data_IF_229139363703
#
_entry.id   IF_229139363703
#
_cell.length_a   1.000
_cell.length_b   1.000
_cell.length_c   1.000
_cell.angle_alpha   90.00
_cell.angle_beta   90.00
_cell.angle_gamma   90.00
#
_symmetry.space_group_name_H-M   'P 1'
#
loop_
_entity.id
_entity.type
_entity.pdbx_description
1 polymer ?
#
# COMPACT_ATOMS: atom_id res chain seq x y z
N UNK A 1 -7.26 -2.84 -18.75
CA UNK A 1 -9.19 -3.52 -19.28
C UNK A 1 -9.08 -5.13 -18.53
N UNK A 2 -8.21 -5.82 -18.54
CA UNK A 2 -8.45 -7.00 -17.66
C UNK A 2 -9.19 -7.16 -16.61
N UNK A 3 -8.56 -6.35 -16.05
CA UNK A 3 -9.49 -6.14 -14.41
C UNK A 3 -10.83 -5.80 -14.51
N UNK A 4 -11.41 -5.08 -15.59
CA UNK A 4 -12.52 -4.42 -15.10
C UNK A 4 -13.16 -5.97 -15.65
N UNK A 5 -13.04 -6.64 -16.77
CA UNK A 5 -13.61 -7.67 -17.41
C UNK A 5 -13.95 -8.58 -16.18
N UNK A 6 -12.41 -8.87 -15.61
CA UNK A 6 -12.65 -9.94 -14.70
C UNK A 6 -13.29 -9.67 -13.16
N UNK A 7 -13.77 -8.66 -13.03
CA UNK A 7 -14.64 -7.52 -12.25
C UNK A 7 -16.17 -8.02 -12.49
N UNK A 8 -16.64 -7.17 -13.53
CA UNK A 8 -17.40 -7.82 -14.00
C UNK A 8 -18.08 -9.09 -14.44
N UNK A 9 -17.09 -10.10 -14.72
CA UNK A 9 -17.15 -11.39 -15.23
C UNK A 9 -17.44 -12.40 -13.83
N UNK A 10 -16.51 -12.36 -12.62
CA UNK A 10 -16.80 -12.87 -11.61
C UNK A 10 -17.67 -12.51 -11.00
N UNK A 11 -18.58 -10.89 -11.02
CA UNK A 11 -19.68 -11.14 -10.41
C UNK A 11 -20.77 -11.31 -11.15
N UNK A 12 -20.89 -11.24 -12.06
CA UNK A 12 -22.22 -11.86 -12.95
C UNK A 12 -21.96 -13.42 -12.69
N UNK A 13 -21.37 -14.03 -12.86
CA UNK A 13 -20.91 -15.36 -12.69
C UNK A 13 -21.34 -15.77 -11.25
N UNK A 14 -20.97 -15.06 -10.46
CA UNK A 14 -21.21 -15.16 -9.06
C UNK A 14 -22.69 -15.24 -8.65
N UNK A 15 -23.55 -13.64 -9.16
CA UNK A 15 -25.22 -13.57 -9.24
C UNK A 15 -25.76 -14.67 -9.86
N UNK A 16 -25.29 -15.89 -10.70
CA UNK A 16 -25.94 -16.76 -11.21
C UNK A 16 -26.35 -17.38 -10.52
N UNK A 17 -25.02 -17.89 -10.41
CA UNK A 17 -24.76 -18.73 -9.28
C UNK A 17 -25.75 -19.33 -7.56
N UNK A 18 -25.35 -17.80 -6.90
CA UNK A 18 -26.13 -17.83 -6.10
C UNK A 18 -25.76 -16.40 -5.16
N UNK A 19 -26.91 -15.62 -5.12
CA UNK A 19 -27.49 -14.53 -5.47
C UNK A 19 -26.74 -13.86 -3.99
N UNK A 20 -27.32 -14.52 -2.85
CA UNK A 20 -26.54 -14.53 -1.61
C UNK A 20 -25.04 -14.33 -1.20
N UNK A 21 -24.39 -15.13 -1.76
CA UNK A 21 -22.76 -15.31 -1.41
C UNK A 21 -22.42 -14.04 -2.47
N UNK A 22 -23.09 -13.52 -3.76
CA UNK A 22 -22.84 -12.55 -4.39
C UNK A 22 -22.59 -11.30 -3.67
N UNK A 23 -23.76 -10.81 -2.67
CA UNK A 23 -24.15 -9.70 -1.86
C UNK A 23 -23.19 -9.81 -1.03
N UNK A 24 -22.69 -10.83 -0.22
CA UNK A 24 -21.56 -10.90 0.94
C UNK A 24 -20.74 -10.40 0.19
N UNK A 25 -19.85 -11.19 -1.15
CA UNK A 25 -18.62 -10.58 -1.65
C UNK A 25 -19.04 -9.35 -2.11
N UNK A 26 -19.86 -8.70 -2.41
CA UNK A 26 -20.23 -7.36 -3.14
C UNK A 26 -19.61 -6.38 -1.67
N UNK A 27 -20.37 -6.85 -0.63
CA UNK A 27 -20.14 -6.01 0.96
C UNK A 27 -18.36 -5.90 1.09
N UNK A 28 -18.04 -7.05 1.49
CA UNK A 28 -16.99 -7.51 1.66
C UNK A 28 -15.23 -6.85 1.22
N UNK A 29 -15.29 -6.95 -0.01
CA UNK A 29 -14.69 -6.55 -0.77
C UNK A 29 -14.29 -5.18 -0.90
N UNK A 30 -15.66 -3.74 -1.14
CA UNK A 30 -15.33 -2.51 -0.71
C UNK A 30 -15.12 -2.13 0.78
N UNK A 31 -15.69 -3.23 1.81
CA UNK A 31 -15.60 -2.45 2.98
C UNK A 31 -13.74 -2.77 3.26
N UNK A 32 -12.87 -4.27 2.92
CA UNK A 32 -11.77 -4.39 3.27
C UNK A 32 -11.00 -3.66 2.70
N UNK A 33 -11.47 -2.50 1.62
CA UNK A 33 -10.55 -1.57 0.70
C UNK A 33 -10.72 -0.51 1.02
N UNK A 34 -11.64 -0.11 1.78
CA UNK A 34 -11.93 1.30 2.02
C UNK A 34 -10.71 1.57 3.50
N UNK A 35 -10.93 0.21 4.29
CA UNK A 35 -10.51 -0.26 5.41
C UNK A 35 -8.55 -0.21 5.49
N UNK A 36 -8.38 -0.97 4.16
CA UNK A 36 -7.04 -1.16 3.90
C UNK A 36 -6.16 0.32 3.31
N UNK A 37 -7.37 1.01 3.08
CA UNK A 37 -6.67 2.56 2.24
C UNK A 37 -6.94 3.62 3.03
N UNK A 38 -7.60 3.83 4.11
CA UNK A 38 -7.56 4.56 5.43
C UNK A 38 -6.19 4.38 6.37
N UNK A 39 -5.90 2.91 6.46
CA UNK A 39 -4.70 2.66 7.12
C UNK A 39 -3.45 3.01 6.43
N UNK A 40 -3.19 2.43 4.81
CA UNK A 40 -2.25 2.66 4.23
C UNK A 40 -2.05 4.42 3.92
N UNK A 41 -3.55 4.88 3.95
CA UNK A 41 -2.93 6.21 3.87
C UNK A 41 -2.38 6.97 4.92
N UNK A 42 -2.40 7.11 6.35
CA UNK A 42 -1.67 6.68 7.42
C UNK A 42 -0.17 6.34 7.45
N UNK A 43 -0.20 5.41 6.88
CA UNK A 43 1.18 4.64 6.63
C UNK A 43 1.98 5.55 5.79
N UNK A 44 1.62 6.54 4.71
CA UNK A 44 2.22 6.90 3.38
C UNK A 44 2.82 8.34 4.39
N UNK A 45 2.39 8.97 5.36
CA UNK A 45 2.44 10.18 5.75
C UNK A 45 3.68 9.50 6.49
N UNK A 46 3.78 8.94 7.58
CA UNK A 46 5.04 8.21 8.35
C UNK A 46 5.88 8.08 7.74
N UNK A 47 6.09 7.39 6.21
CA UNK A 47 6.86 6.69 5.10
C UNK A 47 7.65 8.03 4.63
N UNK A 48 6.90 9.33 4.49
CA UNK A 48 7.61 10.45 4.22
C UNK A 48 8.19 10.99 5.04
N UNK A 49 7.57 11.42 6.55
CA UNK A 49 8.13 11.67 7.39
C UNK A 49 9.63 11.10 7.44
N UNK A 50 9.37 9.80 7.81
CA UNK A 50 11.06 8.92 7.70
C UNK A 50 11.69 8.95 6.45
N UNK A 51 11.27 9.52 4.96
CA UNK A 51 12.12 9.34 3.73
C UNK A 51 12.95 11.20 4.64
N UNK A 52 12.36 11.42 4.89
CA UNK A 52 12.92 13.30 4.64
C UNK A 52 14.01 12.92 5.41
N UNK A 53 14.10 12.66 7.06
CA UNK A 53 14.94 12.75 7.39
C UNK A 53 15.70 11.27 7.30
N UNK A 54 15.42 9.83 6.39
CA UNK A 54 17.22 9.97 5.54
C UNK A 54 17.68 10.82 4.49
N UNK A 55 16.89 11.59 3.78
CA UNK A 55 17.76 12.59 3.35
C UNK A 55 18.47 13.53 3.90
N UNK A 56 18.56 13.91 4.92
CA UNK A 56 18.89 15.18 5.85
C UNK A 56 20.51 14.02 6.19
N UNK A 57 20.63 12.79 6.54
CA UNK A 57 21.12 11.86 6.83
C UNK A 57 22.24 11.59 5.93
N UNK A 58 21.85 11.54 4.37
CA UNK A 58 22.63 11.04 3.68
C UNK A 58 22.85 12.36 2.68
N UNK A 59 22.35 14.18 2.87
CA UNK A 59 23.38 15.29 2.94
C UNK A 59 24.17 15.05 3.55
N UNK A 60 24.12 14.81 4.71
CA UNK A 60 25.38 15.19 5.70
C UNK A 60 26.09 13.99 5.84
N UNK A 61 25.91 12.78 4.86
CA UNK A 61 27.34 11.86 4.81
C UNK A 61 27.96 12.68 3.54
N UNK A 62 27.44 13.08 2.56
CA UNK A 62 27.58 13.72 1.18
C UNK A 62 28.50 14.94 1.34
N UNK A 63 28.24 15.63 2.04
CA UNK A 63 28.88 16.89 2.91
C UNK A 63 30.02 16.57 3.68
N UNK A 64 29.64 15.08 4.33
CA UNK A 64 31.12 15.43 5.35
C UNK A 64 32.46 14.69 4.45
N UNK A 65 31.83 13.74 3.25
CA UNK A 65 32.75 13.18 2.53
C UNK A 65 33.60 14.45 1.74
N UNK A 66 32.64 14.94 1.51
CA UNK A 66 33.36 16.10 0.11
C UNK A 66 34.47 17.05 0.72
N UNK A 67 33.72 17.17 2.19
CA UNK A 67 34.95 18.16 3.17
C UNK A 67 35.63 17.42 3.71
N UNK A 68 35.87 16.15 3.80
CA UNK A 68 36.93 15.43 5.04
C UNK A 68 38.21 16.02 4.89
N UNK A 69 38.91 16.46 3.86
CA UNK A 69 39.72 17.26 3.96
C UNK A 69 39.94 18.06 5.06
N UNK A 70 38.93 19.77 4.99
CA UNK A 70 39.01 20.30 5.91
C UNK A 70 38.73 19.89 7.42
N UNK A 71 37.84 19.13 7.44
CA UNK A 71 37.26 18.85 8.78
C UNK A 71 38.36 18.13 9.55
N UNK A 72 39.37 17.55 8.34
CA UNK A 72 40.36 17.19 9.02
C UNK A 72 41.72 18.37 9.41
N UNK A 73 41.50 18.87 8.79
CA UNK A 73 42.79 20.05 8.92
C UNK A 73 42.11 20.88 9.77
N UNK A 74 41.25 21.71 10.36
CA UNK A 74 40.38 22.21 11.56
C UNK A 74 40.45 21.38 12.61
N UNK A 75 40.75 20.10 12.47
CA UNK A 75 40.15 19.13 13.78
C UNK A 75 39.40 19.25 14.49
N UNK A 76 37.59 19.26 13.85
CA UNK A 76 36.36 19.75 13.88
C UNK A 76 35.58 18.10 13.80
N UNK A 77 36.44 17.17 13.70
CA UNK A 77 35.82 15.58 13.77
C UNK A 77 35.06 15.11 14.85
N UNK A 78 35.24 15.53 15.79
CA UNK A 78 34.73 15.37 17.32
C UNK A 78 33.16 16.02 17.07
N UNK A 79 33.20 17.28 16.51
CA UNK A 79 31.83 18.13 16.15
C UNK A 79 30.77 17.42 14.93
N UNK A 80 31.15 16.99 14.22
CA UNK A 80 30.98 16.08 12.88
C UNK A 80 30.52 14.45 13.64
N UNK A 81 31.17 14.17 14.16
CA UNK A 81 30.63 12.93 14.60
C UNK A 81 29.46 12.59 15.60
N UNK A 82 29.86 13.96 16.73
CA UNK A 82 28.67 14.15 17.62
C UNK A 82 27.11 14.49 16.58
N UNK A 83 27.59 15.63 15.46
CA UNK A 83 26.19 15.61 14.46
C UNK A 83 25.48 14.61 13.95
N UNK A 84 26.29 13.85 13.56
CA UNK A 84 26.19 12.29 12.98
C UNK A 84 25.50 11.66 13.81
N UNK A 85 25.79 11.56 14.79
CA UNK A 85 25.03 10.21 16.31
C UNK A 85 23.17 11.09 16.31
N UNK A 86 23.54 12.31 16.67
CA UNK A 86 22.02 12.83 16.72
C UNK A 86 21.66 12.57 15.47
N UNK A 87 21.47 12.91 14.45
CA UNK A 87 21.15 12.31 12.92
C UNK A 87 20.26 10.70 13.25
N UNK A 88 21.41 10.13 13.02
CA UNK A 88 21.06 8.98 13.40
C UNK A 88 20.01 8.22 14.36
N UNK A 89 20.31 8.87 15.60
CA UNK A 89 19.22 8.58 16.45
C UNK A 89 18.08 9.19 16.38
N UNK A 90 17.76 10.43 15.80
CA UNK A 90 16.62 10.52 15.18
C UNK A 90 16.32 9.74 14.39
N UNK A 91 16.43 9.06 13.82
CA UNK A 91 16.03 8.56 12.23
C UNK A 91 16.11 7.32 12.99
N UNK A 92 16.64 6.78 13.64
CA UNK A 92 16.44 5.36 14.23
C UNK A 92 14.91 5.31 15.15
N UNK A 93 14.92 6.27 15.87
CA UNK A 93 13.38 6.88 16.32
C UNK A 93 12.31 6.89 15.90
N UNK A 94 12.44 7.49 14.76
CA UNK A 94 11.46 7.48 13.98
C UNK A 94 11.11 6.50 12.99
N UNK A 95 12.40 5.62 12.48
CA UNK A 95 12.35 4.17 11.92
C UNK A 95 11.43 3.53 13.07
N UNK A 96 11.58 3.20 13.68
CA UNK A 96 10.80 2.32 14.95
C UNK A 96 9.79 2.25 15.61
N UNK A 97 9.44 4.11 15.29
CA UNK A 97 7.92 4.25 15.65
C UNK A 97 6.96 4.09 13.74
N UNK A 98 7.66 4.56 12.78
CA UNK A 98 7.28 3.88 11.55
C UNK A 98 7.18 2.62 11.83
N UNK A 99 8.09 1.51 12.08
CA UNK A 99 8.31 0.00 11.72
C UNK A 99 6.81 -0.68 12.69
N UNK A 100 6.80 0.11 14.20
CA UNK A 100 6.03 -0.52 15.03
C UNK A 100 4.42 -0.23 14.32
N UNK A 101 4.05 1.13 13.86
CA UNK A 101 2.70 1.06 13.11
C UNK A 101 2.63 0.43 12.40
N UNK A 102 3.69 0.84 11.18
CA UNK A 102 3.90 -0.50 9.90
C UNK A 102 3.52 -2.18 10.53
N UNK A 103 3.93 -2.66 11.01
CA UNK A 103 3.45 -3.88 12.23
C UNK A 103 2.34 -4.15 12.48
N UNK A 104 2.12 -3.19 13.41
CA UNK A 104 0.55 -3.35 13.65
C UNK A 104 -0.59 -3.33 12.74
N UNK A 105 -0.31 -2.08 11.98
CA UNK A 105 -1.37 -1.83 10.49
C UNK A 105 -1.52 -3.42 10.04
N UNK A 106 -0.46 -3.89 9.39
CA UNK A 106 -0.30 -4.86 8.72
C UNK A 106 -0.84 -6.42 9.10
N UNK A 107 -0.92 -6.36 10.57
CA UNK A 107 -1.20 -7.15 11.39
C UNK A 107 -2.81 -7.15 11.47
N UNK A 108 -3.39 -5.85 11.97
CA UNK A 108 -4.91 -5.81 12.14
C UNK A 108 -5.13 -5.93 10.34
N UNK A 109 -4.68 -5.56 9.50
CA UNK A 109 -5.08 -5.93 8.22
C UNK A 109 -5.83 -7.56 7.47
N UNK A 110 -4.37 -7.78 8.00
CA UNK A 110 -4.37 -9.71 7.91
C UNK A 110 -5.66 -10.68 9.25
N UNK A 111 -5.65 -9.73 10.35
CA UNK A 111 -7.04 -10.06 11.14
C UNK A 111 -8.04 -10.05 10.18
N UNK A 112 -8.29 -8.95 9.76
CA UNK A 112 -9.66 -8.36 9.33
C UNK A 112 -9.91 -8.96 8.17
N UNK A 113 -8.45 -9.28 7.40
CA UNK A 113 -8.86 -10.02 5.92
C UNK A 113 -9.00 -11.39 6.42
N UNK A 114 -8.56 -12.24 7.14
CA UNK A 114 -8.61 -13.79 7.66
C UNK A 114 -10.05 -13.84 8.21
N UNK A 115 -10.65 -12.53 9.02
CA UNK A 115 -12.08 -13.06 9.14
C UNK A 115 -13.02 -13.01 8.51
N UNK A 116 -12.36 -12.07 7.35
CA UNK A 116 -14.25 -12.17 6.65
C UNK A 116 -13.94 -13.22 5.56
N UNK A 117 -12.45 -13.79 5.06
CA UNK A 117 -12.71 -14.65 4.70
C UNK A 117 -12.91 -16.05 5.29
N UNK A 118 -12.76 -16.40 6.70
CA UNK A 118 -13.45 -17.25 7.77
C UNK A 118 -14.89 -16.96 7.48
N UNK A 119 -15.35 -15.80 7.90
CA UNK A 119 -16.73 -15.71 7.98
C UNK A 119 -17.43 -16.16 5.83
N UNK A 120 -16.77 -15.83 4.87
CA UNK A 120 -17.42 -15.95 3.42
C UNK A 120 -17.40 -17.99 3.72
N UNK A 121 -16.37 -18.11 4.22
CA UNK A 121 -15.91 -19.83 4.14
C UNK A 121 -17.33 -20.56 4.63
N UNK A 122 -17.43 -20.07 6.23
CA UNK A 122 -18.58 -20.70 7.05
C UNK A 122 -19.89 -20.24 6.51
N UNK A 123 -20.01 -19.28 5.80
CA UNK A 123 -21.14 -19.09 5.40
C UNK A 123 -21.75 -20.23 3.91
N UNK A 124 -20.77 -20.20 3.39
CA UNK A 124 -20.50 -21.56 2.56
C UNK A 124 -20.18 -22.72 2.89
N UNK A 125 -20.12 -22.76 3.32
CA UNK A 125 -20.33 -24.21 4.10
C UNK A 125 -21.97 -24.38 5.02
N UNK A 126 -21.81 -23.29 6.05
CA UNK A 126 -23.86 -23.89 5.84
C UNK A 126 -24.78 -23.63 4.88
N UNK A 127 -24.50 -22.98 4.02
CA UNK A 127 -25.00 -23.32 2.40
C UNK A 127 -25.20 -24.55 1.76
N UNK A 128 -23.46 -25.24 2.12
CA UNK A 128 -23.41 -26.45 1.80
C UNK A 128 -24.27 -27.55 2.18
N UNK A 129 -24.35 -27.29 3.74
CA UNK A 129 -24.80 -28.29 4.99
C UNK A 129 -26.42 -28.12 4.54
N UNK A 130 -27.00 -26.70 3.90
CA UNK A 130 -28.43 -27.08 4.13
C UNK A 130 -28.86 -27.49 2.86
N UNK A 131 -27.96 -28.00 1.62
CA UNK A 131 -28.25 -28.74 0.65
C UNK A 131 -28.47 -27.31 -0.14
N UNK A 132 -28.43 -26.01 -0.60
CA UNK A 132 -28.56 -25.44 -1.03
C UNK A 132 -27.43 -24.92 -1.79
N UNK A 133 -26.20 -25.92 -2.13
CA UNK A 133 -24.94 -25.51 -2.91
C UNK A 133 -23.65 -26.79 -2.81
N UNK A 134 -23.60 -26.92 -4.43
CA UNK A 134 -22.49 -28.27 -4.52
C UNK A 134 -21.39 -27.54 -3.80
N UNK A 135 -20.35 -28.77 -3.62
CA UNK A 135 -19.14 -28.82 -3.01
C UNK A 135 -18.26 -27.57 -4.19
N UNK A 136 -18.18 -28.34 -5.89
CA UNK A 136 -18.10 -27.20 -6.86
C UNK A 136 -18.58 -25.77 -6.73
N UNK A 137 -19.73 -25.77 -6.55
CA UNK A 137 -20.26 -24.25 -6.53
C UNK A 137 -19.33 -23.48 -5.05
N UNK A 138 -19.00 -24.38 -3.69
CA UNK A 138 -18.43 -23.26 -3.05
C UNK A 138 -16.36 -23.14 -3.51
N UNK A 139 -16.19 -24.16 -3.73
CA UNK A 139 -14.53 -23.99 -4.65
C UNK A 139 -14.71 -22.90 -5.49
N UNK A 140 -15.67 -23.21 -6.48
CA UNK A 140 -16.04 -21.93 -7.63
C UNK A 140 -16.39 -21.07 -6.57
N UNK A 141 -17.11 -20.49 -6.07
CA UNK A 141 -17.29 -19.41 -5.08
C UNK A 141 -15.53 -18.56 -4.44
N UNK A 142 -15.19 -19.28 -3.60
CA UNK A 142 -14.02 -18.77 -2.92
C UNK A 142 -13.03 -18.29 -4.03
N UNK A 143 -12.85 -18.77 -5.50
CA UNK A 143 -11.88 -18.83 -6.08
C UNK A 143 -12.19 -17.29 -6.84
N UNK A 144 -13.61 -17.51 -7.37
CA UNK A 144 -14.16 -15.98 -7.92
C UNK A 144 -14.25 -14.80 -6.69
N UNK A 145 -14.29 -15.08 -5.31
CA UNK A 145 -14.03 -14.29 -4.66
C UNK A 145 -13.00 -13.71 -4.60
N UNK A 146 -11.70 -14.63 -4.40
CA UNK A 146 -10.45 -14.26 -4.83
C UNK A 146 -9.97 -13.29 -5.39
N UNK A 147 -10.35 -13.63 -7.14
CA UNK A 147 -10.45 -13.01 -8.07
C UNK A 147 -11.36 -11.35 -7.96
N UNK A 148 -11.97 -11.31 -7.45
CA UNK A 148 -12.67 -9.90 -7.45
C UNK A 148 -11.91 -8.88 -6.41
N UNK A 149 -11.34 -9.69 -5.53
CA UNK A 149 -10.56 -9.21 -4.33
C UNK A 149 -9.25 -8.91 -5.00
N UNK A 150 -8.57 -9.02 -6.04
CA UNK A 150 -7.58 -8.88 -6.75
C UNK A 150 -8.09 -7.91 -7.67
N UNK A 151 -9.04 -8.37 -8.70
CA UNK A 151 -9.17 -6.93 -9.51
C UNK A 151 -10.04 -5.49 -8.91
N UNK A 152 -10.72 -5.41 -7.84
CA UNK A 152 -10.63 -4.30 -7.09
C UNK A 152 -9.40 -3.39 -6.51
N UNK A 153 -8.84 -4.30 -6.17
CA UNK A 153 -6.98 -4.16 -5.98
C UNK A 153 -6.86 -3.36 -6.94
N UNK A 154 -6.42 -3.94 -7.85
CA UNK A 154 -5.82 -3.45 -9.13
C UNK A 154 -6.41 -2.07 -9.74
N UNK A 155 -7.93 -2.33 -9.86
CA UNK A 155 -8.71 -0.53 -9.96
C UNK A 155 -7.96 0.36 -9.35
N UNK A 156 -7.60 0.19 -7.74
CA UNK A 156 -7.89 1.23 -6.91
C UNK A 156 -6.69 1.96 -7.51
N UNK A 157 -4.89 0.64 -7.69
CA UNK A 157 -4.06 0.83 -8.08
C UNK A 157 -3.59 1.68 -9.24
N UNK A 158 -4.60 1.40 -10.70
CA UNK A 158 -5.06 1.83 -11.84
C UNK A 158 -5.25 3.71 -11.19
N UNK A 159 -6.37 4.24 -10.35
CA UNK A 159 -6.56 5.29 -10.28
C UNK A 159 -5.08 5.93 -9.50
N UNK A 160 -4.55 5.32 -8.49
CA UNK A 160 -3.60 5.81 -7.86
C UNK A 160 -2.08 6.22 -9.05
N UNK A 161 -1.99 4.85 -9.60
CA UNK A 161 -1.11 5.44 -11.05
C UNK A 161 -1.17 6.35 -12.28
N UNK A 162 -2.81 5.99 -12.48
CA UNK A 162 -3.17 7.39 -13.45
C UNK A 162 -2.86 8.85 -12.36
N UNK A 163 -2.90 9.10 -11.43
CA UNK A 163 -2.48 10.23 -10.97
C UNK A 163 -1.36 11.12 -10.84
N UNK A 164 0.04 9.94 -10.59
CA UNK A 164 1.03 9.65 -10.58
C UNK A 164 1.43 10.26 -12.23
N UNK A 165 0.74 9.44 -12.86
CA UNK A 165 1.41 9.86 -14.49
C UNK A 165 0.86 11.13 -14.91
N UNK A 166 -0.17 11.44 -14.37
CA UNK A 166 -0.76 12.85 -14.75
C UNK A 166 0.22 13.85 -13.94
N UNK A 167 0.88 13.78 -13.07
CA UNK A 167 1.67 15.10 -12.09
C UNK A 167 2.80 14.70 -12.70
N UNK A 168 3.48 13.52 -13.37
CA UNK A 168 4.83 13.65 -13.64
C UNK A 168 4.53 14.42 -15.41
N UNK A 169 3.76 13.96 -15.67
CA UNK A 169 3.40 14.80 -17.38
C UNK A 169 3.43 16.31 -17.10
N UNK A 170 2.75 16.71 -16.02
CA UNK A 170 2.75 17.79 -15.91
C UNK A 170 3.53 19.01 -15.53
N UNK A 171 4.70 17.97 -15.10
CA UNK A 171 6.23 18.48 -14.63
C UNK A 171 6.89 18.43 -16.01
N UNK A 172 7.22 17.50 -17.16
CA UNK A 172 7.73 17.63 -18.09
C UNK A 172 6.96 18.88 -18.88
N UNK A 173 5.96 18.58 -19.18
CA UNK A 173 5.34 20.10 -19.83
C UNK A 173 5.70 21.53 -19.55
N UNK A 174 5.77 21.57 -18.40
CA UNK A 174 6.39 22.44 -17.74
C UNK A 174 7.92 22.98 -17.88
N UNK A 175 8.40 21.87 -18.10
CA UNK A 175 10.05 21.60 -18.36
C UNK A 175 10.30 21.69 -19.94
N UNK A 176 9.38 21.64 -20.68
CA UNK A 176 9.37 21.37 -21.73
C UNK A 176 8.72 22.82 -22.64
N UNK A 177 8.19 23.84 -21.84
CA UNK A 177 7.33 25.32 -22.43
C UNK A 177 8.25 26.34 -21.39
N UNK A 178 9.49 26.04 -20.59
CA UNK A 178 10.43 27.00 -20.70
C UNK A 178 11.16 27.76 -21.91
N UNK A 179 10.79 29.25 -22.21
CA UNK A 179 11.29 29.16 -23.15
C UNK A 179 13.05 29.41 -23.37
N UNK A 180 13.47 29.31 -24.68
CA UNK A 180 14.72 28.89 -25.14
C UNK A 180 15.35 30.44 -24.63
N UNK A 181 16.03 30.30 -24.05
CA UNK A 181 17.58 31.23 -23.95
C UNK A 181 18.11 31.70 -25.36
N UNK A 182 17.66 32.83 -25.66
CA UNK A 182 18.15 33.71 -26.59
C UNK A 182 20.18 33.71 -26.77
#
# INVERSE_FOLDING_TARGET
ISGLAQFFGALIIMFYFDPTMALIALIAVPVSAVLSRMLVGRMREHNRQMKAISSDVMSFYEDSLTNITSIKAFDITGLFSHKMRRLQQRYQTEYLDYNRFSVRTSVFLSLVGTAVSAGCFGWGVYRLWSGAITYGSLTMFLQLASSLSSSFSALIGLVSSAISISTSAGRIMAVVQLPEED
#
